data_IF_567574441783
#
_entry.id   IF_567574441783
#
_cell.length_a   1.000
_cell.length_b   1.000
_cell.length_c   1.000
_cell.angle_alpha   90.00
_cell.angle_beta   90.00
_cell.angle_gamma   90.00
#
_symmetry.space_group_name_H-M   'P 1'
#
loop_
_entity.id
_entity.type
_entity.pdbx_description
1 polymer ?
#
# COMPACT_ATOMS: atom_id res chain seq x y z
N UNK A 1 -1.65 -8.80 -3.39
CA UNK A 1 -1.28 -7.87 -4.34
C UNK A 1 -0.75 -6.99 -3.85
N UNK A 2 -1.16 -6.55 -2.85
CA UNK A 2 -0.88 -5.67 -0.96
C UNK A 2 0.46 -5.54 -0.82
N UNK A 3 1.59 -6.61 -1.09
CA UNK A 3 2.72 -6.32 -0.85
C UNK A 3 3.56 -6.59 -2.11
N UNK A 4 2.71 -6.97 -3.29
CA UNK A 4 3.57 -6.98 -4.95
C UNK A 4 4.27 -8.32 -4.90
N UNK A 5 4.15 -8.99 -4.01
CA UNK A 5 4.55 -10.71 -4.29
C UNK A 5 4.55 -11.39 -5.39
N UNK A 6 3.75 -11.11 -5.79
CA UNK A 6 3.29 -12.22 -7.20
C UNK A 6 2.89 -11.60 -8.31
N UNK A 7 3.59 -9.81 -8.47
CA UNK A 7 3.02 -9.26 -9.34
C UNK A 7 3.86 -10.19 -10.62
N UNK A 8 4.70 -10.13 -10.66
CA UNK A 8 5.91 -10.80 -11.66
C UNK A 8 4.91 -11.85 -12.43
N UNK A 9 4.75 -13.26 -11.31
CA UNK A 9 3.78 -14.07 -11.96
C UNK A 9 2.46 -13.45 -12.64
N UNK A 10 1.74 -12.95 -12.08
CA UNK A 10 0.19 -12.44 -12.47
C UNK A 10 0.19 -11.50 -13.59
N UNK A 11 1.20 -10.48 -14.12
CA UNK A 11 1.94 -10.25 -15.26
C UNK A 11 1.59 -11.39 -16.01
N UNK A 12 2.65 -12.51 -15.74
CA UNK A 12 2.98 -13.38 -17.17
C UNK A 12 1.85 -14.47 -17.42
N UNK A 13 0.90 -14.95 -16.18
CA UNK A 13 -0.05 -15.38 -16.50
C UNK A 13 -1.16 -14.63 -17.48
N UNK A 14 -1.73 -13.60 -16.83
CA UNK A 14 -2.73 -12.58 -17.94
C UNK A 14 -1.89 -12.50 -19.05
N UNK A 15 -0.95 -12.39 -19.57
CA UNK A 15 -0.64 -11.94 -21.01
C UNK A 15 -0.66 -13.20 -21.94
N UNK A 16 -0.27 -14.23 -21.16
CA UNK A 16 -0.39 -15.37 -22.12
C UNK A 16 -1.86 -15.78 -22.08
N UNK A 17 -2.63 -15.84 -21.09
CA UNK A 17 -4.60 -16.08 -21.51
C UNK A 17 -4.75 -14.94 -22.29
N UNK A 18 -4.70 -13.75 -22.72
CA UNK A 18 -4.73 -12.76 -24.15
C UNK A 18 -4.28 -13.33 -25.10
N UNK A 19 -3.32 -13.49 -24.74
CA UNK A 19 -2.07 -14.27 -25.90
C UNK A 19 -3.01 -15.41 -26.91
N UNK A 20 -3.31 -15.89 -25.98
CA UNK A 20 -4.42 -17.56 -26.33
C UNK A 20 -5.52 -17.15 -26.87
N UNK A 21 -6.66 -15.92 -26.68
CA UNK A 21 -7.88 -15.47 -27.15
C UNK A 21 -7.21 -14.55 -28.50
N UNK A 22 -5.72 -14.15 -28.57
CA UNK A 22 -5.70 -13.39 -30.28
C UNK A 22 -5.82 -13.57 -31.33
N UNK A 23 -6.19 -14.63 -31.27
CA UNK A 23 -6.63 -15.52 -33.01
C UNK A 23 -8.43 -14.95 -32.16
N UNK A 24 -9.09 -15.16 -31.54
CA UNK A 24 -10.76 -14.66 -31.41
C UNK A 24 -10.81 -12.87 -31.78
N UNK A 25 -9.25 -12.15 -31.46
CA UNK A 25 -9.89 -11.20 -31.18
C UNK A 25 -8.59 -10.10 -32.02
N UNK A 26 -8.15 -10.35 -32.89
CA UNK A 26 -6.81 -9.69 -34.10
C UNK A 26 -6.67 -8.18 -33.33
N UNK A 27 -7.39 -7.42 -32.92
CA UNK A 27 -7.34 -6.23 -32.69
C UNK A 27 -7.15 -5.82 -31.28
N UNK A 28 -6.79 -6.98 -30.30
CA UNK A 28 -6.52 -6.81 -29.25
C UNK A 28 -5.53 -6.27 -28.86
N UNK A 29 -5.42 -5.21 -28.28
CA UNK A 29 -3.89 -4.55 -27.42
C UNK A 29 -3.74 -5.74 -25.93
N UNK A 30 -3.10 -6.21 -26.58
CA UNK A 30 -2.48 -7.05 -25.22
C UNK A 30 -1.62 -6.45 -24.01
N UNK A 31 -1.01 -5.59 -24.55
CA UNK A 31 0.06 -4.72 -23.53
C UNK A 31 -0.98 -3.44 -22.86
N UNK A 32 -1.76 -3.21 -23.53
CA UNK A 32 -2.84 -2.10 -23.06
C UNK A 32 -3.99 -2.95 -21.98
N UNK A 33 -4.08 -3.85 -22.33
CA UNK A 33 -4.96 -4.98 -21.12
C UNK A 33 -4.54 -5.23 -20.56
N UNK A 34 -3.57 -6.08 -20.11
CA UNK A 34 -2.41 -6.28 -19.49
C UNK A 34 -1.97 -4.82 -18.08
N UNK A 35 -1.69 -4.33 -19.12
CA UNK A 35 -1.34 -2.71 -18.13
C UNK A 35 -2.59 -2.07 -17.51
N UNK A 36 -4.03 -2.35 -17.93
CA UNK A 36 -5.06 -2.07 -17.11
C UNK A 36 -5.61 -2.87 -16.17
N UNK A 37 -5.55 -4.38 -16.54
CA UNK A 37 -5.40 -5.68 -15.35
C UNK A 37 -5.00 -4.96 -14.12
N UNK A 38 -3.46 -4.67 -14.19
CA UNK A 38 -2.31 -4.73 -13.35
C UNK A 38 -2.22 -3.98 -12.40
N UNK A 39 -2.60 -2.63 -13.50
CA UNK A 39 -1.67 -1.23 -12.72
C UNK A 39 -3.44 -0.67 -12.31
N UNK A 40 -4.35 -0.63 -13.06
CA UNK A 40 -5.56 0.01 -12.65
C UNK A 40 -6.43 -0.73 -11.91
N UNK A 41 -6.57 -2.36 -12.54
CA UNK A 41 -7.23 -3.03 -11.43
C UNK A 41 -7.03 -3.67 -10.03
N UNK A 42 -5.63 -3.96 -10.03
CA UNK A 42 -5.00 -4.67 -8.91
C UNK A 42 -4.43 -4.25 -8.19
N UNK A 43 -3.49 -3.64 -8.06
CA UNK A 43 -3.05 -2.48 -7.45
C UNK A 43 -4.21 -1.99 -6.06
N UNK A 44 -3.15 -1.94 -5.13
CA UNK A 44 -3.70 -1.30 -3.85
C UNK A 44 -2.88 0.18 -3.57
N UNK A 45 -3.60 1.09 -3.12
CA UNK A 45 -2.19 1.84 -2.63
C UNK A 45 -2.32 2.65 -0.98
N UNK A 46 -1.40 2.02 -0.73
CA UNK A 46 -1.65 2.17 1.05
C UNK A 46 -0.71 3.40 1.32
N UNK A 47 -0.93 4.47 1.83
CA UNK A 47 -0.06 6.13 1.83
C UNK A 47 -0.20 6.10 3.22
N UNK A 48 0.83 5.49 4.30
CA UNK A 48 0.91 5.79 5.49
C UNK A 48 1.77 6.93 5.98
N UNK A 49 1.51 8.16 6.77
CA UNK A 49 2.55 9.23 6.86
C UNK A 49 2.37 9.12 8.82
N UNK A 50 3.64 8.92 9.18
CA UNK A 50 3.97 9.62 10.22
C UNK A 50 3.64 11.20 10.61
N UNK A 51 3.05 11.61 12.03
CA UNK A 51 2.81 12.52 12.06
C UNK A 51 3.82 13.32 13.04
N UNK A 52 3.76 14.39 13.43
CA UNK A 52 4.30 14.91 14.45
C UNK A 52 2.87 15.94 15.01
N UNK A 53 3.32 17.11 15.91
CA UNK A 53 2.60 18.11 16.86
C UNK A 53 1.82 19.28 15.48
N UNK A 54 2.53 19.17 13.91
CA UNK A 54 2.38 20.20 13.19
C UNK A 54 0.95 19.81 12.59
N UNK A 55 0.29 17.91 12.54
CA UNK A 55 -0.76 17.24 12.10
C UNK A 55 -1.21 16.97 13.02
N UNK A 56 -1.71 17.68 14.37
CA UNK A 56 -2.31 16.91 15.33
C UNK A 56 -3.75 17.09 14.52
N UNK A 57 -4.23 18.16 14.38
CA UNK A 57 -5.72 18.36 14.48
C UNK A 57 -6.28 17.61 13.04
N UNK A 58 -7.50 16.71 12.81
CA UNK A 58 -7.94 16.48 11.61
C UNK A 58 -8.12 16.82 10.23
N UNK A 59 -8.21 17.88 10.35
CA UNK A 59 -8.15 19.03 9.09
C UNK A 59 -6.79 19.08 8.73
N UNK A 60 -5.64 18.96 9.95
CA UNK A 60 -4.38 19.32 9.19
C UNK A 60 -3.49 18.21 8.76
N UNK A 61 -4.56 16.88 9.26
CA UNK A 61 -4.03 15.27 8.90
C UNK A 61 -4.54 15.13 7.68
N UNK A 62 -6.05 15.63 7.24
CA UNK A 62 -6.54 15.21 5.85
C UNK A 62 -5.83 16.22 4.48
N UNK A 63 -5.27 17.40 5.31
CA UNK A 63 -4.38 18.59 3.90
C UNK A 63 -3.09 17.56 3.85
N UNK A 64 -2.99 16.30 4.13
CA UNK A 64 -1.55 15.60 4.12
C UNK A 64 -1.98 14.93 2.70
N UNK A 65 -3.15 14.64 2.46
CA UNK A 65 -3.61 13.85 1.65
C UNK A 65 -4.62 14.47 0.39
N UNK A 66 -4.08 15.86 0.63
CA UNK A 66 -4.62 16.34 -0.71
C UNK A 66 -4.15 16.44 -2.10
N UNK A 67 -5.32 16.02 -2.92
CA UNK A 67 -5.31 15.55 -4.39
C UNK A 67 -5.25 13.79 -4.45
N UNK A 68 -4.89 13.27 -3.01
CA UNK A 68 -5.01 11.90 -3.08
C UNK A 68 -6.41 11.25 -3.72
N UNK A 69 -7.02 11.31 -3.30
CA UNK A 69 -8.63 10.99 -3.87
C UNK A 69 -8.42 11.11 -5.65
N UNK A 70 -7.67 12.30 -6.11
CA UNK A 70 -8.10 12.63 -7.69
C UNK A 70 -6.78 11.85 -8.43
N UNK A 71 -5.69 11.66 -7.55
CA UNK A 71 -4.18 11.33 -8.15
C UNK A 71 -4.31 9.35 -7.65
N UNK A 72 -5.01 9.00 -6.91
CA UNK A 72 -4.84 7.75 -6.78
C UNK A 72 -6.80 7.31 -6.76
N UNK A 73 -6.89 7.42 -8.23
CA UNK A 73 -8.87 7.28 -8.61
C UNK A 73 -9.10 5.78 -8.16
N UNK A 74 -10.10 5.02 -7.77
CA UNK A 74 -10.96 3.89 -7.45
C UNK A 74 -11.59 4.14 -6.24
N UNK A 75 -12.13 2.82 -6.03
CA UNK A 75 -12.69 2.62 -4.25
C UNK A 75 -11.63 2.66 -3.42
N UNK A 76 -12.37 3.28 -2.32
CA UNK A 76 -11.77 3.22 -0.65
C UNK A 76 -11.19 1.94 -0.32
N UNK A 77 -11.90 0.89 -0.63
CA UNK A 77 -11.15 -0.83 -0.36
C UNK A 77 -9.41 -0.71 -1.20
N UNK A 78 -9.31 0.06 -2.03
CA UNK A 78 -8.23 -0.02 -2.87
C UNK A 78 -7.40 1.21 -2.55
N UNK A 79 -7.74 2.54 -1.85
CA UNK A 79 -7.46 3.40 -1.38
C UNK A 79 -7.05 3.75 0.25
N UNK A 80 -5.93 3.56 0.52
CA UNK A 80 -6.10 3.55 2.13
C UNK A 80 -5.11 4.62 2.75
N UNK A 81 -5.48 5.61 3.31
CA UNK A 81 -4.68 6.91 3.96
C UNK A 81 -4.87 6.57 5.37
N UNK A 82 -3.22 6.44 5.50
CA UNK A 82 -3.29 6.50 7.53
C UNK A 82 -2.26 7.04 7.84
N UNK A 83 -2.83 7.99 9.00
CA UNK A 83 -1.72 8.82 9.81
C UNK A 83 -1.37 8.43 11.25
N UNK A 84 -0.11 8.07 11.84
CA UNK A 84 0.52 7.42 13.17
C UNK A 84 1.09 8.73 13.93
N UNK A 85 0.20 9.46 14.93
CA UNK A 85 0.36 10.79 15.02
C UNK A 85 1.36 10.12 16.78
N UNK A 86 2.85 10.76 16.42
CA UNK A 86 3.84 10.76 17.75
C UNK A 86 3.89 12.48 18.42
N UNK A 87 3.56 12.87 19.36
CA UNK A 87 4.13 13.93 19.91
C UNK A 87 5.65 14.21 20.49
N UNK A 88 6.43 13.03 20.52
CA UNK A 88 8.10 12.78 20.09
C UNK A 88 8.00 11.14 19.82
N UNK A 89 8.55 11.20 18.59
CA UNK A 89 8.88 10.07 17.82
C UNK A 89 9.85 9.24 19.01
N UNK A 90 10.79 9.99 19.08
CA UNK A 90 11.96 8.87 19.63
C UNK A 90 12.40 8.57 21.09
N UNK A 91 11.27 9.35 21.66
CA UNK A 91 10.89 9.12 23.49
C UNK A 91 9.66 7.95 23.36
N UNK A 92 9.33 7.69 22.15
CA UNK A 92 8.29 6.81 22.00
C UNK A 92 9.12 5.29 20.95
N UNK A 93 9.76 5.80 20.44
CA UNK A 93 10.93 4.37 20.25
C UNK A 93 11.30 3.45 21.18
N UNK A 94 12.24 4.65 22.16
CA UNK A 94 13.20 3.79 23.18
C UNK A 94 12.13 3.38 24.20
N UNK A 95 10.83 4.06 24.73
CA UNK A 95 9.70 3.41 25.29
C UNK A 95 9.54 1.97 24.58
N UNK A 96 9.30 1.90 23.43
CA UNK A 96 8.96 0.27 22.43
C UNK A 96 9.82 -0.57 23.10
N UNK A 97 11.27 -0.18 22.38
CA UNK A 97 12.36 -0.75 22.58
C UNK A 97 12.84 -1.74 23.94
N UNK A 98 12.35 -0.81 24.94
CA UNK A 98 12.27 -0.78 26.45
C UNK A 98 11.50 -2.15 26.58
N UNK A 99 10.04 -2.24 26.23
CA UNK A 99 9.47 -3.00 26.27
C UNK A 99 9.70 -4.44 25.98
N UNK A 100 10.14 -4.30 24.77
CA UNK A 100 10.88 -5.67 23.68
C UNK A 100 11.91 -5.97 25.21
N UNK A 101 12.50 -5.73 24.87
CA UNK A 101 13.90 -6.23 25.92
C UNK A 101 13.16 -6.76 27.32
N UNK A 102 12.44 -6.12 27.80
CA UNK A 102 12.06 -6.81 29.21
C UNK A 102 11.06 -7.83 28.83
N UNK A 103 10.44 -7.78 27.68
CA UNK A 103 9.49 -9.08 27.24
C UNK A 103 10.56 -10.48 26.69
N UNK A 104 11.48 -9.93 25.76
CA UNK A 104 12.82 -10.90 25.26
C UNK A 104 13.36 -11.41 26.53
N UNK A 105 13.78 -10.55 27.59
CA UNK A 105 14.37 -11.05 29.30
C UNK A 105 13.25 -11.86 29.68
N UNK A 106 11.98 -11.61 30.05
CA UNK A 106 11.11 -12.84 30.69
C UNK A 106 11.07 -14.34 29.47
N UNK A 107 11.02 -14.03 28.65
CA UNK A 107 11.01 -15.32 27.91
C UNK A 107 12.45 -16.07 27.53
N UNK A 108 13.26 -15.37 27.80
CA UNK A 108 14.79 -16.36 27.97
C UNK A 108 14.74 -16.79 29.44
N UNK A 109 14.82 -16.33 30.24
CA UNK A 109 14.37 -16.14 32.02
C UNK A 109 13.99 -17.81 32.01
N UNK A 110 13.50 -18.73 31.01
CA UNK A 110 13.03 -19.97 31.28
C UNK A 110 14.60 -20.84 31.23
#
# INVERSE_FOLDING_TARGET
MEAGERVAELTHEAAGLLEAQQHVYPGMDIDGAVDRILWQEARRYRVSITTGNTHKTENARAGLFADYDTTAAGDTLRRQAETMHFDDLRAWMAGFAAKVIIKLEELGNV
#
